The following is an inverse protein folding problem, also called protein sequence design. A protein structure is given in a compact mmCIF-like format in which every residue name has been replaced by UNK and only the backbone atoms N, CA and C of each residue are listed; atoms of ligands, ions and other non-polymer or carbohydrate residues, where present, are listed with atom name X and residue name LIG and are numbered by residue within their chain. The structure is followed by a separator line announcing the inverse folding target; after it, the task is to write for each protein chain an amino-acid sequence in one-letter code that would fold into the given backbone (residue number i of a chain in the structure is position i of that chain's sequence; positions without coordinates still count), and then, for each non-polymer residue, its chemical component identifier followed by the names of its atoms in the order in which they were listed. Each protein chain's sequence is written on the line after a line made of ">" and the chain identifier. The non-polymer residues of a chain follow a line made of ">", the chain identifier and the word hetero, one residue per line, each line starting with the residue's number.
data_IF_122145235701
#
_entry.id   IF_122145235701
#
_cell.length_a   1.000
_cell.length_b   1.000
_cell.length_c   1.000
_cell.angle_alpha   90.00
_cell.angle_beta   90.00
_cell.angle_gamma   90.00
#
_symmetry.space_group_name_H-M   'P 1'
#
loop_
_entity.id
_entity.type
_entity.pdbx_description
1 polymer ?
#
# COMPACT_ATOMS: atom_id res chain seq x y z
N UNK A 1 17.43 5.12 0.71
CA UNK A 1 16.39 4.29 0.24
C UNK A 1 15.64 4.83 1.68
N UNK A 2 14.24 5.43 1.90
CA UNK A 2 13.33 5.04 3.14
C UNK A 2 11.52 4.55 2.17
N UNK A 3 11.23 3.75 2.92
CA UNK A 3 9.80 3.24 3.02
C UNK A 3 9.28 2.96 4.11
N UNK A 4 7.96 2.82 4.08
CA UNK A 4 7.04 2.46 5.28
C UNK A 4 7.32 0.70 5.47
N UNK A 5 7.30 0.75 6.99
CA UNK A 5 7.93 -0.61 7.38
C UNK A 5 6.51 -1.73 6.98
N UNK A 6 5.32 -1.20 6.46
CA UNK A 6 4.77 -2.71 5.90
C UNK A 6 3.52 -1.86 4.83
N UNK A 7 4.11 -2.23 3.61
CA UNK A 7 3.31 -2.17 1.90
C UNK A 7 2.30 -2.77 1.67
N UNK A 8 1.15 -2.07 1.57
CA UNK A 8 -0.32 -2.54 0.67
C UNK A 8 -0.48 -2.35 -0.05
N UNK A 9 -0.55 -4.23 -0.44
CA UNK A 9 -0.96 -4.37 -1.80
C UNK A 9 -2.32 -3.94 -2.65
N UNK A 10 -2.17 -3.51 -3.46
CA UNK A 10 -3.02 -3.08 -4.59
C UNK A 10 -3.42 -1.36 -4.31
N UNK A 11 -2.44 -0.32 -3.56
CA UNK A 11 -2.63 0.46 -3.21
C UNK A 11 -1.20 1.68 -3.84
N UNK A 12 -1.31 2.88 -3.93
CA UNK A 12 -0.08 3.23 -4.44
C UNK A 12 0.69 3.36 -2.76
N UNK A 13 2.22 3.06 -2.88
CA UNK A 13 3.27 3.41 -1.87
C UNK A 13 4.13 4.04 -2.46
N UNK A 14 4.07 5.45 -1.67
CA UNK A 14 6.09 6.06 -1.88
C UNK A 14 6.84 5.87 -1.65
N UNK A 15 7.85 5.35 -2.55
CA UNK A 15 9.08 5.05 -1.60
C UNK A 15 10.21 6.09 -2.06
N UNK A 16 10.91 6.60 -1.28
CA UNK A 16 12.05 7.94 -1.34
C UNK A 16 12.86 7.67 -0.99
N UNK A 17 13.51 7.86 -2.31
CA UNK A 17 14.99 8.05 -2.38
C UNK A 17 15.73 9.16 -2.69
N UNK A 18 16.82 9.28 -2.10
CA UNK A 18 18.00 10.11 -1.88
C UNK A 18 19.58 10.09 -2.62
N UNK A 19 20.27 10.80 -3.39
CA UNK A 19 21.82 10.64 -3.07
C UNK A 19 22.26 11.56 -1.95
N UNK A 20 23.23 11.78 -1.36
CA UNK A 20 23.65 12.72 -0.51
C UNK A 20 25.30 13.33 -1.26
N UNK A 21 25.17 14.35 -1.33
CA UNK A 21 26.62 14.76 -1.72
C UNK A 21 26.87 14.68 -3.48
N UNK A 22 25.48 14.66 -4.13
CA UNK A 22 25.57 14.29 -5.72
C UNK A 22 25.87 15.63 -5.94
N UNK A 23 26.62 16.20 -6.92
CA UNK A 23 27.07 17.22 -7.71
C UNK A 23 27.43 17.01 -8.99
N UNK A 24 26.30 16.15 -9.90
CA UNK A 24 26.54 15.38 -11.15
C UNK A 24 25.55 15.54 -12.29
N UNK A 25 25.61 14.64 -13.27
CA UNK A 25 24.59 14.37 -14.38
C UNK A 25 23.42 13.67 -13.48
N UNK A 26 22.34 13.54 -14.29
CA UNK A 26 21.19 12.79 -14.05
C UNK A 26 21.65 11.33 -13.18
N UNK A 27 21.17 10.74 -12.46
CA UNK A 27 20.51 9.59 -11.93
C UNK A 27 19.29 9.14 -12.27
N UNK A 28 19.19 8.04 -12.69
CA UNK A 28 18.06 7.06 -12.58
C UNK A 28 17.96 6.00 -11.71
N UNK A 29 17.63 6.01 -10.90
CA UNK A 29 17.18 5.09 -9.75
C UNK A 29 16.08 4.27 -10.08
N UNK A 30 16.29 2.99 -10.40
CA UNK A 30 15.44 2.19 -10.66
C UNK A 30 14.74 1.52 -9.43
N UNK A 31 12.90 1.43 -8.91
CA UNK A 31 12.65 0.97 -7.88
C UNK A 31 11.96 -0.38 -8.30
N UNK A 32 12.12 -1.62 -7.52
CA UNK A 32 12.10 -2.86 -7.65
C UNK A 32 11.53 -3.48 -6.43
N UNK A 33 10.01 -4.25 -6.63
CA UNK A 33 9.21 -5.06 -5.90
C UNK A 33 9.63 -6.52 -6.22
N UNK A 34 10.35 -7.41 -5.53
CA UNK A 34 10.61 -8.73 -5.98
C UNK A 34 9.83 -9.40 -4.74
N UNK A 35 9.70 -10.93 -5.26
CA UNK A 35 9.28 -11.98 -4.56
C UNK A 35 10.06 -12.45 -3.39
N UNK A 36 9.28 -12.37 -2.00
CA UNK A 36 10.62 -13.43 -0.86
C UNK A 36 9.96 -14.94 -0.91
N UNK A 37 10.92 -15.81 -0.83
CA UNK A 37 12.09 -15.47 -0.38
C UNK A 37 13.19 -15.05 -1.88
N UNK A 38 13.00 -15.93 -3.06
CA UNK A 38 13.83 -16.17 -3.97
C UNK A 38 14.16 -15.05 -4.59
N UNK A 39 13.55 -13.83 -4.59
CA UNK A 39 14.01 -12.64 -5.83
C UNK A 39 14.11 -13.41 -7.32
N UNK A 40 12.94 -13.85 -7.74
CA UNK A 40 12.96 -14.75 -9.30
C UNK A 40 12.08 -13.51 -9.89
N UNK A 41 11.21 -13.10 -9.23
CA UNK A 41 9.83 -12.47 -9.90
C UNK A 41 9.76 -11.02 -9.48
N UNK A 42 9.58 -10.81 -9.94
CA UNK A 42 9.40 -8.79 -10.32
C UNK A 42 7.97 -8.53 -10.07
N UNK A 43 7.34 -8.22 -9.01
CA UNK A 43 6.21 -7.82 -8.35
C UNK A 43 5.81 -6.56 -9.21
N UNK A 44 6.09 -5.57 -9.08
CA UNK A 44 6.18 -4.40 -9.24
C UNK A 44 7.59 -3.54 -9.40
N UNK A 45 7.04 -2.05 -10.89
CA UNK A 45 8.64 -1.67 -10.41
C UNK A 45 8.29 -0.29 -11.01
N UNK A 46 9.20 0.82 -10.78
CA UNK A 46 8.98 2.09 -11.36
C UNK A 46 10.59 2.70 -11.16
N UNK A 47 10.69 4.02 -12.09
CA UNK A 47 12.12 4.90 -12.07
C UNK A 47 11.59 6.01 -11.94
N UNK A 48 12.37 6.76 -11.12
CA UNK A 48 12.71 8.48 -10.97
C UNK A 48 13.98 8.79 -11.56
N UNK A 49 14.19 9.92 -11.98
CA UNK A 49 15.04 10.41 -12.33
C UNK A 49 15.89 11.83 -11.07
N UNK A 50 17.39 11.44 -10.15
CA UNK A 50 17.13 12.41 -9.39
C UNK A 50 18.19 13.64 -10.06
N UNK A 51 18.10 14.95 -10.13
CA UNK A 51 18.99 15.90 -11.24
C UNK A 51 18.75 16.91 -10.18
N UNK A 52 19.40 18.03 -10.11
CA UNK A 52 19.76 19.38 -9.42
C UNK A 52 18.79 19.70 -8.83
N UNK A 53 17.14 20.03 -10.05
CA UNK A 53 16.17 20.58 -9.96
C UNK A 53 15.35 20.17 -8.76
N UNK A 54 15.42 18.66 -8.23
CA UNK A 54 14.67 18.12 -7.08
C UNK A 54 15.90 17.79 -6.22
N UNK A 55 16.66 18.16 -6.13
CA UNK A 55 18.20 18.33 -5.48
C UNK A 55 18.59 16.80 -4.94
N UNK A 56 18.48 15.82 -5.80
CA UNK A 56 18.81 14.56 -6.22
C UNK A 56 17.86 13.58 -4.99
N UNK A 57 16.55 14.14 -4.65
CA UNK A 57 15.56 13.64 -3.95
C UNK A 57 14.14 13.43 -4.25
N UNK A 58 13.47 12.55 -4.97
CA UNK A 58 12.23 12.18 -5.45
C UNK A 58 11.38 10.61 -4.47
N UNK A 59 10.25 11.08 -4.67
CA UNK A 59 9.30 9.16 -4.19
C UNK A 59 9.18 8.73 -5.47
N UNK A 60 9.44 7.64 -5.53
CA UNK A 60 8.73 6.96 -6.23
C UNK A 60 7.22 6.07 -6.07
N UNK A 61 7.11 6.31 -6.83
CA UNK A 61 4.98 5.32 -6.59
C UNK A 61 5.40 4.07 -7.31
N UNK A 62 4.91 3.19 -6.61
CA UNK A 62 4.57 1.78 -6.43
C UNK A 62 3.40 1.50 -5.89
N UNK A 63 2.86 0.37 -6.91
CA UNK A 63 1.83 -0.54 -6.74
C UNK A 63 1.80 -1.90 -6.80
N UNK A 64 1.80 -2.81 -5.80
CA UNK A 64 1.88 -3.95 -5.24
C UNK A 64 0.89 -5.10 -5.71
N UNK A 65 1.07 -6.02 -7.08
CA UNK A 65 -0.18 -6.39 -7.47
C UNK A 65 -0.80 -7.34 -6.07
N UNK A 66 -1.45 -7.77 -5.79
CA UNK A 66 -2.17 -9.06 -4.98
C UNK A 66 -2.60 -10.42 -5.45
N UNK A 67 -2.38 -10.87 -6.96
CA UNK A 67 -2.62 -12.27 -7.21
C UNK A 67 -1.35 -12.96 -6.79
N UNK A 68 -0.50 -12.81 -6.34
CA UNK A 68 0.58 -13.74 -5.78
C UNK A 68 1.09 -14.25 -4.67
N UNK A 69 0.34 -13.36 -3.74
CA UNK A 69 -0.14 -13.32 -2.76
C UNK A 69 -0.71 -14.07 -1.82
N UNK A 70 -0.96 -15.27 -0.91
CA UNK A 70 -2.08 -15.63 -0.21
C UNK A 70 -3.05 -14.93 1.03
N UNK A 71 -4.09 -14.94 0.72
CA UNK A 71 -5.29 -14.19 1.61
C UNK A 71 -5.36 -14.85 2.67
N UNK A 72 -4.74 -15.49 3.02
CA UNK A 72 -4.84 -16.06 4.49
C UNK A 72 -3.96 -14.82 5.89
N UNK A 73 -4.82 -14.59 6.64
CA UNK A 73 -4.57 -13.47 7.62
C UNK A 73 -3.67 -13.87 8.20
N UNK A 74 -3.35 -15.36 8.60
CA UNK A 74 -2.41 -15.50 9.57
C UNK A 74 -1.02 -15.54 8.85
N UNK A 75 -0.75 -15.75 7.55
CA UNK A 75 0.75 -15.82 7.18
C UNK A 75 0.77 -14.65 6.67
N UNK A 76 2.30 -14.43 7.76
CA UNK A 76 3.26 -12.92 7.24
C UNK A 76 3.79 -13.40 5.90
N UNK A 77 3.66 -12.59 5.00
CA UNK A 77 4.34 -12.35 3.56
C UNK A 77 5.49 -11.14 3.37
N UNK A 78 6.49 -11.58 3.18
CA UNK A 78 7.20 -10.57 2.58
C UNK A 78 8.02 -10.42 1.05
N UNK A 79 8.52 -8.51 1.05
CA UNK A 79 9.01 -9.08 -0.55
C UNK A 79 10.52 -8.37 0.02
N UNK A 80 11.06 -7.95 -0.88
CA UNK A 80 12.42 -7.84 -1.54
C UNK A 80 11.93 -5.94 -2.28
N UNK A 81 12.21 -5.06 -1.16
CA UNK A 81 12.11 -3.62 -2.01
C UNK A 81 13.68 -3.39 -2.56
N UNK A 82 13.93 -2.78 -3.69
CA UNK A 82 15.46 -2.63 -4.02
C UNK A 82 15.32 -1.25 -4.74
N UNK A 83 16.28 -0.17 -4.47
CA UNK A 83 16.38 0.83 -5.76
C UNK A 83 17.85 0.41 -5.75
N UNK A 84 18.34 0.55 -7.04
CA UNK A 84 19.06 -0.02 -8.20
C UNK A 84 19.31 1.68 -8.52
N UNK A 85 20.70 2.39 -8.05
CA UNK A 85 21.46 2.91 -8.60
C UNK A 85 22.36 2.63 -9.85
N UNK A 86 23.27 3.93 -10.32
CA UNK A 86 23.58 3.40 -11.46
C UNK A 86 25.18 2.63 -10.34
N UNK A 87 25.72 2.74 -9.58
CA UNK A 87 26.33 2.47 -8.98
C UNK A 87 26.90 1.40 -7.65
N UNK A 88 25.61 1.66 -7.11
CA UNK A 88 24.89 0.91 -5.77
C UNK A 88 23.49 0.22 -6.17
N UNK A 89 23.50 -1.05 -5.27
CA UNK A 89 22.24 -1.70 -5.35
C UNK A 89 21.19 -1.32 -3.90
N UNK A 90 20.46 -0.76 -3.70
CA UNK A 90 19.97 -0.53 -2.17
C UNK A 90 18.53 -1.57 -1.82
N UNK A 91 19.04 -2.43 -0.92
CA UNK A 91 17.56 -3.63 -0.63
C UNK A 91 17.13 -3.80 0.64
N UNK A 92 15.94 -3.80 0.85
CA UNK A 92 15.36 -3.79 2.03
C UNK A 92 14.30 -5.18 2.02
N UNK A 93 14.37 -5.74 3.30
CA UNK A 93 12.73 -6.85 3.11
C UNK A 93 11.58 -5.98 3.87
N UNK A 94 10.61 -5.70 3.56
CA UNK A 94 9.27 -5.29 4.05
C UNK A 94 8.13 -5.88 3.94
N UNK A 95 7.63 -6.09 4.87
CA UNK A 95 6.60 -6.81 5.41
C UNK A 95 5.12 -6.28 4.96
N UNK A 96 4.01 -7.09 3.74
CA UNK A 96 2.73 -6.94 3.21
C UNK A 96 2.08 -7.07 3.83
N UNK A 97 0.93 -6.39 3.57
CA UNK A 97 -0.71 -6.11 4.08
C UNK A 97 -1.63 -6.12 3.13
N UNK A 98 -2.61 -7.00 3.50
CA UNK A 98 -3.73 -6.69 2.18
C UNK A 98 -4.79 -5.83 2.96
N UNK A 99 -4.13 -5.11 3.57
CA UNK A 99 -5.80 -4.39 4.33
C UNK A 99 -6.01 -2.68 3.57
N UNK A 100 -6.51 -2.88 2.85
CA UNK A 100 -7.78 -2.22 1.78
C UNK A 100 -7.91 -0.96 2.36
N UNK A 101 -8.41 -0.36 3.44
CA UNK A 101 -8.75 0.87 4.10
C UNK A 101 -9.36 0.10 4.95
N UNK A 102 -10.54 1.39 5.72
CA UNK A 102 -11.45 0.91 6.86
C UNK A 102 -13.12 1.18 6.59
N UNK A 103 -13.67 0.54 7.24
CA UNK A 103 -14.76 0.56 7.32
C UNK A 103 -15.48 1.29 9.18
N UNK A 104 -16.13 2.55 8.65
CA UNK A 104 -16.83 2.83 10.08
C UNK A 104 -17.99 2.67 9.98
N UNK A 105 -18.66 2.36 11.01
CA UNK A 105 -19.75 2.11 11.56
C UNK A 105 -20.39 2.95 12.15
N UNK A 106 -21.81 4.12 11.91
CA UNK A 106 -21.80 4.73 13.11
C UNK A 106 -23.81 4.21 12.91
N UNK A 107 -24.26 3.85 14.57
CA UNK A 107 -25.30 3.83 14.51
C UNK A 107 -25.92 5.16 14.80
N UNK A 108 -27.65 5.34 15.13
CA UNK A 108 -28.33 6.55 15.71
C UNK A 108 -27.95 6.89 16.86
N UNK A 109 -27.83 6.01 17.99
CA UNK A 109 -27.48 6.03 19.09
C UNK A 109 -26.52 4.97 19.79
N UNK A 110 -26.43 5.50 21.35
CA UNK A 110 -25.17 4.30 21.40
C UNK A 110 -25.87 2.95 22.23
N UNK A 111 -26.99 3.56 22.58
CA UNK A 111 -27.90 2.53 23.83
C UNK A 111 -29.34 2.23 23.51
N UNK A 112 -29.76 1.35 23.34
CA UNK A 112 -31.07 1.02 22.98
C UNK A 112 -31.84 -0.11 23.75
N UNK A 113 -33.51 0.23 24.03
CA UNK A 113 -33.76 -0.38 24.50
C UNK A 113 -34.59 -1.98 23.95
N UNK A 114 -34.69 -2.99 24.87
CA UNK A 114 -35.44 -4.29 23.78
C UNK A 114 -36.59 -3.64 22.86
N UNK A 115 -36.67 -4.27 21.53
CA UNK A 115 -37.19 -4.20 20.51
C UNK A 115 -37.51 -2.78 19.67
N UNK A 116 -36.35 -1.62 20.41
CA UNK A 116 -35.89 -0.63 19.41
C UNK A 116 -35.65 -0.97 18.34
N UNK A 117 -35.92 -0.12 17.14
CA UNK A 117 -35.17 -0.66 15.49
C UNK A 117 -33.73 0.61 15.68
N UNK A 118 -32.44 -0.42 15.79
CA UNK A 118 -31.34 0.47 15.43
C UNK A 118 -31.39 1.13 13.75
N UNK A 119 -30.86 2.15 13.32
CA UNK A 119 -30.85 3.26 12.64
C UNK A 119 -29.10 2.57 12.43
N UNK A 120 -28.46 2.73 11.41
CA UNK A 120 -27.36 2.52 10.82
C UNK A 120 -26.52 3.34 9.79
N UNK A 121 -25.11 3.67 9.45
CA UNK A 121 -24.63 4.07 8.21
C UNK A 121 -23.34 3.64 8.30
N UNK A 122 -22.73 3.35 7.06
CA UNK A 122 -21.26 3.17 7.09
C UNK A 122 -20.60 3.21 6.12
N UNK A 123 -19.65 4.33 6.41
CA UNK A 123 -18.30 4.95 5.64
C UNK A 123 -17.07 3.90 4.98
N UNK A 124 -16.98 3.47 3.81
CA UNK A 124 -15.98 3.04 3.60
C UNK A 124 -14.72 3.84 2.86
N UNK A 125 -13.58 3.15 3.11
CA UNK A 125 -12.96 4.85 3.10
C UNK A 125 -11.40 4.07 2.95
N UNK A 126 -10.79 4.42 1.50
CA UNK A 126 -9.24 4.18 1.31
C UNK A 126 -8.37 4.32 2.66
N UNK A 127 -6.99 3.57 2.61
CA UNK A 127 -5.52 3.77 3.84
C UNK A 127 -5.66 5.38 3.92
N UNK A 128 -5.96 5.88 2.65
CA UNK A 128 -5.28 7.85 2.18
C UNK A 128 -6.47 8.78 2.93
N UNK A 129 -7.56 7.94 3.44
CA UNK A 129 -8.76 8.73 4.28
C UNK A 129 -9.94 9.08 2.91
N UNK A 130 -9.74 9.00 1.52
CA UNK A 130 -10.86 9.01 0.10
C UNK A 130 -11.96 8.16 0.62
N UNK A 131 -12.89 8.79 0.17
CA UNK A 131 -14.09 7.60 0.18
C UNK A 131 -14.31 6.96 -1.10
N UNK A 132 -14.44 4.89 -0.49
CA UNK A 132 -13.93 4.64 -1.42
C UNK A 132 -15.94 4.41 -2.59
N UNK A 133 -15.23 5.15 -3.14
CA UNK A 133 -16.69 5.01 -4.54
C UNK A 133 -17.48 3.75 -5.08
N UNK A 134 -18.37 3.86 -4.90
CA UNK A 134 -19.36 2.65 -4.93
C UNK A 134 -19.40 2.68 -6.11
N UNK A 135 -18.84 1.74 -7.00
CA UNK A 135 -19.49 1.31 -8.23
C UNK A 135 -20.78 0.76 -8.93
N UNK A 136 -22.01 1.61 -8.59
CA UNK A 136 -23.42 1.15 -8.80
C UNK A 136 -23.34 -0.22 -9.59
N UNK A 137 -22.57 -0.86 -10.51
CA UNK A 137 -22.87 -2.00 -11.06
C UNK A 137 -22.53 -2.97 -10.35
N UNK A 138 -22.26 -3.18 -9.37
CA UNK A 138 -21.39 -4.83 -8.53
C UNK A 138 -21.51 -4.26 -6.86
N UNK A 139 -22.06 -3.45 -6.70
CA UNK A 139 -22.16 -3.08 -5.25
C UNK A 139 -23.33 -4.19 -4.19
N UNK A 140 -23.07 -5.94 -3.85
CA UNK A 140 -22.76 -6.24 -2.79
C UNK A 140 -21.80 -6.75 -2.38
N UNK A 141 -21.19 -5.91 -1.24
CA UNK A 141 -20.75 -5.86 -0.63
C UNK A 141 -21.50 -6.52 0.94
N UNK A 142 -21.65 -8.16 0.82
CA UNK A 142 -22.36 -8.73 1.78
C UNK A 142 -21.66 -8.86 2.93
N UNK A 143 -21.93 -7.82 3.78
CA UNK A 143 -20.91 -7.87 5.50
C UNK A 143 -21.99 -8.56 6.11
N UNK A 144 -21.90 -9.71 6.04
CA UNK A 144 -22.50 -10.87 7.26
C UNK A 144 -22.14 -10.58 8.36
N UNK A 145 -22.92 -9.74 9.25
CA UNK A 145 -22.40 -9.40 10.62
C UNK A 145 -22.85 -10.66 11.40
N UNK A 146 -22.69 -11.47 12.00
CA UNK A 146 -23.12 -12.49 13.21
C UNK A 146 -23.44 -11.66 14.12
N UNK A 147 -24.45 -11.54 14.88
CA UNK A 147 -24.82 -11.33 16.34
C UNK A 147 -24.81 -12.93 17.16
N UNK A 148 -23.65 -12.91 17.79
CA UNK A 148 -23.82 -13.70 19.29
C UNK A 148 -25.15 -13.87 19.53
#
# INVERSE_FOLDING_TARGET
>A
MSAPNMLRVGVVENIFVECQDCNGDDIIVRISVMNHPSKKTLLAATSVTLNADNNFQQLGQITIPGADFSKDANVKQHVHLQAQFPDQLLEQIVLVSFQSGYIFIQTDKTLYTPNSKVLYRMFGVTPAMEPVERNLANASISIDIEVL
#
